data_IF_623672298467
#
_entry.id   IF_623672298467
#
_cell.length_a   1.000
_cell.length_b   1.000
_cell.length_c   1.000
_cell.angle_alpha   90.00
_cell.angle_beta   90.00
_cell.angle_gamma   90.00
#
_symmetry.space_group_name_H-M   'P 1'
#
loop_
_entity.id
_entity.type
_entity.pdbx_description
1 polymer ?
#
# COMPACT_ATOMS: atom_id res chain seq x y z
N UNK A 1 5.32 3.60 3.39
CA UNK A 1 5.20 2.33 2.82
C UNK A 1 5.74 2.34 1.66
N UNK A 2 6.14 0.98 1.39
CA UNK A 2 6.55 0.72 0.29
C UNK A 2 5.67 -0.06 -0.93
N UNK A 3 5.36 0.63 -1.58
CA UNK A 3 4.84 0.15 -3.00
C UNK A 3 5.26 -1.72 -3.38
N UNK A 4 4.61 -2.78 -3.56
CA UNK A 4 4.85 -3.83 -3.99
C UNK A 4 4.48 -4.34 -4.88
N UNK A 5 3.59 -4.02 -5.51
CA UNK A 5 3.21 -4.16 -6.88
C UNK A 5 1.78 -3.25 -7.34
N UNK A 6 1.52 -3.23 -8.45
CA UNK A 6 0.67 -2.53 -8.91
C UNK A 6 -0.15 -3.53 -10.34
N UNK A 7 -1.05 -3.26 -10.60
CA UNK A 7 -1.64 -3.96 -11.35
C UNK A 7 -3.34 -2.88 -11.81
N UNK A 8 -4.08 -3.37 -12.98
CA UNK A 8 -5.32 -2.68 -13.56
C UNK A 8 -6.17 -2.63 -12.33
N UNK A 9 -5.69 -3.08 -11.36
CA UNK A 9 -6.98 -3.02 -10.23
C UNK A 9 -6.15 -2.38 -9.14
N UNK A 10 -4.82 -1.98 -9.35
CA UNK A 10 -4.56 -0.58 -8.45
C UNK A 10 -3.16 -0.93 -7.90
N UNK A 11 -2.78 -0.38 -6.56
CA UNK A 11 -1.61 -0.26 -5.79
C UNK A 11 -1.76 -0.84 -4.98
N UNK A 12 -0.88 -2.10 -4.26
CA UNK A 12 -0.69 -2.62 -3.05
C UNK A 12 0.60 -2.36 -2.47
N UNK A 13 0.42 -2.18 -0.78
CA UNK A 13 1.47 -1.97 -0.26
C UNK A 13 0.90 -3.15 1.03
N UNK A 14 1.58 -3.29 2.26
CA UNK A 14 1.68 -3.89 3.06
C UNK A 14 1.61 -2.95 4.50
N UNK A 15 1.43 -3.44 5.55
CA UNK A 15 1.15 -2.41 6.51
C UNK A 15 0.06 -3.33 8.15
N UNK A 16 0.69 -2.81 9.19
CA UNK A 16 0.21 -3.93 10.34
C UNK A 16 -1.52 -3.41 10.67
N UNK A 17 -2.14 -4.07 10.61
CA UNK A 17 -3.66 -3.95 10.66
C UNK A 17 -4.32 -2.83 11.86
N UNK A 18 -3.41 -3.26 12.76
CA UNK A 18 -3.53 -2.32 13.86
C UNK A 18 -3.05 -1.11 14.12
N UNK A 19 -1.76 -0.78 13.09
CA UNK A 19 -1.67 1.18 13.33
C UNK A 19 -2.71 1.82 13.03
N UNK A 20 -1.90 2.98 13.86
CA UNK A 20 -2.26 4.46 13.61
C UNK A 20 -3.31 4.62 11.90
N UNK A 21 -2.15 4.20 10.93
CA UNK A 21 -2.89 4.79 9.44
C UNK A 21 -3.97 3.54 9.40
N UNK A 22 -4.02 2.26 9.34
CA UNK A 22 -4.73 1.14 8.90
C UNK A 22 -6.18 1.80 10.28
N UNK A 23 -6.30 1.87 11.11
CA UNK A 23 -7.54 2.53 11.55
C UNK A 23 -7.98 4.14 11.28
N UNK A 24 -7.12 4.87 10.70
CA UNK A 24 -7.72 5.93 9.57
C UNK A 24 -8.14 5.43 8.57
N UNK A 25 -7.28 4.60 7.75
CA UNK A 25 -8.25 4.26 6.41
C UNK A 25 -9.26 3.39 6.91
N UNK A 26 -9.41 2.53 7.97
CA UNK A 26 -10.58 1.93 7.80
C UNK A 26 -12.17 3.36 8.88
N UNK A 27 -11.73 4.38 8.96
CA UNK A 27 -12.55 5.12 9.15
C UNK A 27 -12.87 6.33 8.01
N UNK A 28 -12.11 6.51 7.26
CA UNK A 28 -11.94 6.67 6.25
C UNK A 28 -11.00 6.54 4.60
N UNK A 29 -11.82 5.64 3.93
CA UNK A 29 -10.68 5.00 3.13
C UNK A 29 -9.81 5.97 1.92
N UNK A 30 -9.97 7.12 1.91
CA UNK A 30 -9.81 8.22 0.73
C UNK A 30 -8.13 7.95 1.02
N UNK A 31 -7.32 7.56 0.30
CA UNK A 31 -5.73 7.62 0.56
C UNK A 31 -5.34 8.57 -0.91
N UNK A 32 -4.30 9.38 -0.43
CA UNK A 32 -3.26 9.50 -1.26
C UNK A 32 -1.68 9.28 -1.09
N UNK A 33 -1.04 8.39 -2.62
CA UNK A 33 -0.05 8.17 -2.59
C UNK A 33 1.02 9.13 -3.45
N UNK A 34 2.34 9.18 -3.02
CA UNK A 34 3.43 10.03 -3.93
C UNK A 34 4.69 9.77 -3.81
N UNK A 35 5.09 9.54 -5.22
CA UNK A 35 6.26 9.41 -5.59
C UNK A 35 6.97 10.36 -6.30
N UNK A 36 8.06 10.57 -4.96
CA UNK A 36 8.93 11.52 -5.49
C UNK A 36 10.61 11.18 -5.88
N UNK A 37 10.84 11.44 -6.97
CA UNK A 37 11.65 10.85 -8.20
C UNK A 37 12.96 12.03 -8.42
N UNK A 38 13.63 12.72 -6.99
CA UNK A 38 14.07 13.53 -6.99
C UNK A 38 15.57 13.73 -8.37
N UNK A 39 16.06 12.75 -8.84
CA UNK A 39 17.29 12.45 -9.80
C UNK A 39 16.64 12.81 -11.22
N UNK A 40 15.40 12.49 -11.15
CA UNK A 40 14.15 12.27 -12.49
C UNK A 40 13.77 13.77 -12.57
N UNK A 41 13.93 14.46 -11.13
CA UNK A 41 13.28 15.69 -10.99
C UNK A 41 11.35 15.45 -11.21
N UNK A 42 10.66 14.08 -10.74
CA UNK A 42 9.93 13.59 -11.52
C UNK A 42 8.58 13.54 -10.18
N UNK A 43 7.43 14.35 -10.14
CA UNK A 43 6.30 13.44 -9.00
C UNK A 43 5.24 12.87 -9.62
N UNK A 44 4.97 12.09 -8.80
CA UNK A 44 3.54 10.99 -9.46
C UNK A 44 2.63 10.82 -8.05
N UNK A 45 1.67 11.59 -8.34
CA UNK A 45 0.65 11.71 -7.34
C UNK A 45 -0.61 10.82 -7.81
N UNK A 46 -0.81 10.06 -6.75
CA UNK A 46 -2.43 8.68 -7.05
C UNK A 46 -3.07 9.05 -5.59
N UNK A 47 -4.65 9.30 -6.15
CA UNK A 47 -5.34 9.51 -5.13
C UNK A 47 -6.70 8.28 -5.40
N UNK A 48 -7.38 7.77 -4.47
CA UNK A 48 -8.27 6.84 -4.45
C UNK A 48 -8.88 6.45 -2.94
N UNK A 49 -9.67 5.65 -3.46
CA UNK A 49 -10.02 4.17 -2.39
C UNK A 49 -9.22 3.14 -1.90
N UNK A 50 -8.97 3.43 -0.17
CA UNK A 50 -8.34 1.82 -0.09
C UNK A 50 -9.04 0.73 0.53
N UNK A 51 -8.43 -0.18 -0.01
CA UNK A 51 -9.18 -1.55 0.44
C UNK A 51 -8.63 -2.91 0.75
N UNK A 52 -9.45 -3.65 1.84
CA UNK A 52 -8.03 -4.80 2.03
C UNK A 52 -8.05 -5.93 1.03
N UNK A 53 -6.74 -6.44 0.48
CA UNK A 53 -6.59 -7.44 -0.22
C UNK A 53 -7.27 -8.51 0.05
N UNK A 54 -7.40 -9.99 -0.28
CA UNK A 54 -7.92 -10.75 0.09
C UNK A 54 -6.56 -11.47 0.86
N UNK A 55 -6.88 -12.47 2.12
CA UNK A 55 -6.19 -12.40 3.18
C UNK A 55 -5.27 -13.89 2.59
N UNK A 56 -5.87 -14.45 1.94
CA UNK A 56 -4.65 -15.51 1.42
C UNK A 56 -3.23 -14.67 0.88
N UNK A 57 -3.80 -13.97 -0.40
CA UNK A 57 -2.90 -12.34 -0.71
C UNK A 57 -1.89 -12.21 0.26
N UNK A 58 -2.47 -11.72 0.95
CA UNK A 58 -1.51 -11.40 2.19
C UNK A 58 -0.62 -12.33 3.35
N UNK A 59 -1.39 -13.61 3.38
CA UNK A 59 -0.50 -14.38 4.14
C UNK A 59 0.45 -15.17 2.96
N UNK A 60 0.46 -15.18 1.16
CA UNK A 60 1.65 -15.17 0.56
C UNK A 60 2.56 -14.27 0.50
N UNK A 61 2.11 -13.23 0.79
CA UNK A 61 2.85 -12.61 0.51
C UNK A 61 4.30 -12.33 2.06
N UNK A 62 3.05 -12.24 3.03
CA UNK A 62 3.92 -12.77 3.93
C UNK A 62 5.06 -14.13 4.54
N UNK A 63 4.53 -14.64 3.43
CA UNK A 63 5.15 -16.50 3.68
C UNK A 63 6.66 -15.86 2.69
N UNK A 64 6.84 -15.03 1.69
CA UNK A 64 8.12 -14.62 0.31
C UNK A 64 9.34 -13.77 1.73
N UNK A 65 8.89 -13.42 2.87
CA UNK A 65 9.40 -12.37 3.59
C UNK A 65 10.64 -13.05 4.34
N UNK A 66 11.90 -13.13 3.91
CA UNK A 66 12.83 -13.21 4.69
C UNK A 66 12.85 -13.42 6.25
N UNK A 67 12.89 -14.88 6.84
CA UNK A 67 12.79 -14.72 8.16
C UNK A 67 14.16 -13.68 9.39
N UNK A 68 13.62 -13.04 9.79
CA UNK A 68 14.66 -12.03 10.68
C UNK A 68 14.54 -11.79 12.37
#
# INVERSE_FOLDING_TARGET
VLLKYFDRNGFVFFTNYESRKAQHISENPHVALLFLWLPLQRQVQITGIAAKIPTAESLNYFATRPRG
#
